data_IF_272833771923
#
_entry.id   IF_272833771923
#
_cell.length_a   1.000
_cell.length_b   1.000
_cell.length_c   1.000
_cell.angle_alpha   90.00
_cell.angle_beta   90.00
_cell.angle_gamma   90.00
#
_symmetry.space_group_name_H-M   'P 1'
#
loop_
_entity.id
_entity.type
_entity.pdbx_description
1 polymer ?
#
# COMPACT_ATOMS: atom_id res chain seq x y z
N UNK A 1 51.08 25.84 2.10
CA UNK A 1 50.89 24.99 0.91
C UNK A 1 49.95 24.15 0.70
N UNK A 2 49.08 24.40 0.49
CA UNK A 2 47.59 24.04 -0.03
C UNK A 2 48.30 22.75 -1.60
N UNK A 3 47.79 21.59 -1.02
CA UNK A 3 47.90 20.40 -1.67
C UNK A 3 46.69 20.65 -2.87
N UNK A 4 46.95 20.47 -4.11
CA UNK A 4 46.23 20.52 -5.02
C UNK A 4 46.07 18.97 -5.43
N UNK A 5 44.80 18.76 -4.97
CA UNK A 5 44.22 17.08 -4.86
C UNK A 5 43.98 17.50 -6.86
N UNK A 6 44.97 16.63 -7.35
CA UNK A 6 44.81 16.22 -8.95
C UNK A 6 43.74 15.17 -8.86
N UNK A 7 42.65 15.73 -9.32
CA UNK A 7 41.63 14.63 -10.37
C UNK A 7 42.40 13.45 -10.82
N UNK A 8 41.90 12.12 -10.42
CA UNK A 8 42.69 11.53 -11.75
C UNK A 8 42.20 11.56 -13.10
N UNK A 9 43.23 11.63 -13.84
CA UNK A 9 43.03 11.40 -15.46
C UNK A 9 41.34 11.16 -16.36
N UNK A 10 41.21 9.67 -15.61
CA UNK A 10 39.43 9.23 -15.56
C UNK A 10 38.45 10.29 -15.23
N UNK A 11 38.72 10.18 -13.94
CA UNK A 11 37.94 11.44 -13.01
C UNK A 11 37.28 12.93 -13.61
N UNK A 12 38.76 13.20 -14.26
CA UNK A 12 38.57 14.52 -15.12
C UNK A 12 38.28 14.13 -16.46
N UNK A 13 37.96 13.28 -17.14
CA UNK A 13 38.02 13.33 -18.54
C UNK A 13 36.05 12.79 -18.29
N UNK A 14 35.30 12.30 -17.40
CA UNK A 14 34.53 11.87 -16.65
C UNK A 14 33.45 13.17 -16.44
N UNK A 15 34.02 14.26 -15.59
CA UNK A 15 33.20 15.18 -15.43
C UNK A 15 33.63 16.44 -16.89
N UNK A 16 34.46 16.15 -17.78
CA UNK A 16 34.58 17.30 -18.79
C UNK A 16 33.18 16.56 -20.15
N UNK A 17 33.52 15.22 -19.90
CA UNK A 17 32.28 14.28 -20.62
C UNK A 17 31.04 14.92 -20.50
N UNK A 18 30.55 14.74 -18.82
CA UNK A 18 29.43 15.52 -18.50
C UNK A 18 29.36 16.81 -18.16
N UNK A 19 30.37 17.68 -18.60
CA UNK A 19 30.24 19.33 -18.62
C UNK A 19 29.72 19.88 -19.81
N UNK A 20 30.22 18.88 -21.19
CA UNK A 20 30.46 19.35 -22.70
C UNK A 20 28.84 18.41 -22.93
N UNK A 21 28.30 17.19 -22.41
CA UNK A 21 26.80 16.48 -22.31
C UNK A 21 25.75 18.21 -22.29
N UNK A 22 26.54 19.03 -20.66
CA UNK A 22 25.92 19.71 -20.35
C UNK A 22 26.02 21.23 -21.07
N UNK A 23 26.91 21.27 -21.74
CA UNK A 23 27.31 22.67 -22.92
C UNK A 23 26.57 22.69 -23.96
N UNK A 24 26.49 21.43 -24.20
CA UNK A 24 25.35 20.94 -25.57
C UNK A 24 23.99 20.84 -25.36
N UNK A 25 23.39 20.28 -24.33
CA UNK A 25 21.78 20.71 -24.01
C UNK A 25 21.31 22.26 -23.87
N UNK A 26 22.99 23.20 -23.37
CA UNK A 26 22.16 24.60 -23.21
C UNK A 26 22.07 25.32 -24.85
N UNK A 27 23.21 24.90 -25.39
CA UNK A 27 23.35 25.40 -26.57
C UNK A 27 22.36 24.75 -27.94
N UNK A 28 21.79 24.24 -27.34
CA UNK A 28 20.84 23.54 -28.16
C UNK A 28 19.38 24.21 -28.59
N UNK A 29 19.46 25.08 -27.04
CA UNK A 29 18.43 26.48 -27.05
C UNK A 29 17.37 26.29 -27.41
N UNK A 30 16.63 25.26 -27.46
CA UNK A 30 15.03 24.90 -27.88
C UNK A 30 14.86 24.26 -26.36
N UNK A 31 13.78 24.60 -25.74
CA UNK A 31 12.58 23.65 -24.90
C UNK A 31 12.16 22.14 -25.35
N UNK A 32 13.44 21.31 -25.84
CA UNK A 32 13.28 19.80 -25.74
C UNK A 32 13.47 19.48 -24.48
N UNK A 33 12.38 18.24 -24.17
CA UNK A 33 12.69 17.52 -22.62
C UNK A 33 14.11 16.99 -22.69
N UNK A 34 14.82 17.15 -21.76
CA UNK A 34 15.77 16.45 -21.49
C UNK A 34 15.48 15.02 -21.54
N UNK A 35 16.10 13.77 -22.28
CA UNK A 35 15.97 12.73 -22.50
C UNK A 35 17.33 11.99 -21.75
N UNK A 36 17.38 11.54 -20.34
CA UNK A 36 18.10 10.87 -20.04
C UNK A 36 18.57 9.86 -20.54
N UNK A 37 19.90 9.00 -20.74
CA UNK A 37 20.50 8.37 -21.37
C UNK A 37 20.16 6.76 -20.57
N UNK A 38 19.90 7.07 -19.18
CA UNK A 38 20.40 6.12 -18.18
C UNK A 38 19.53 6.34 -16.74
N UNK A 39 18.56 5.72 -15.99
CA UNK A 39 18.66 5.81 -14.60
C UNK A 39 19.48 6.51 -13.75
N UNK A 40 20.45 6.22 -13.81
CA UNK A 40 21.98 6.83 -13.10
C UNK A 40 22.40 7.88 -13.41
N UNK A 41 22.20 8.65 -14.69
CA UNK A 41 22.18 9.97 -15.21
C UNK A 41 21.16 10.98 -14.47
N UNK A 42 19.57 10.36 -14.47
CA UNK A 42 18.75 10.78 -13.50
C UNK A 42 18.96 11.27 -12.16
N UNK A 43 19.37 10.06 -11.21
CA UNK A 43 19.67 9.72 -10.09
C UNK A 43 21.28 10.74 -10.30
N UNK A 44 21.75 10.89 -10.96
CA UNK A 44 23.46 12.44 -10.46
C UNK A 44 22.35 13.28 -10.66
N UNK A 45 21.70 13.94 -11.57
CA UNK A 45 21.18 15.24 -11.55
C UNK A 45 20.01 15.45 -10.57
N UNK A 46 19.19 14.32 -9.82
CA UNK A 46 18.90 14.66 -8.60
C UNK A 46 19.49 14.42 -7.54
N UNK A 47 20.41 14.00 -7.41
CA UNK A 47 21.19 14.29 -6.51
C UNK A 47 22.02 15.79 -6.31
N UNK A 48 22.46 16.20 -7.42
CA UNK A 48 22.90 17.48 -8.13
C UNK A 48 21.75 18.67 -7.30
N UNK A 49 20.88 18.31 -7.18
CA UNK A 49 19.18 19.47 -7.31
C UNK A 49 18.80 19.34 -8.89
N UNK A 50 19.11 19.56 -9.34
CA UNK A 50 18.97 20.05 -11.03
C UNK A 50 17.87 19.62 -11.63
N UNK A 51 17.41 17.88 -11.69
CA UNK A 51 15.87 17.59 -11.79
C UNK A 51 14.93 18.69 -12.18
N UNK A 52 14.93 19.21 -10.90
CA UNK A 52 13.46 20.22 -11.48
C UNK A 52 13.50 21.02 -12.51
N UNK A 53 14.46 21.40 -13.07
CA UNK A 53 15.41 22.14 -13.93
C UNK A 53 14.94 21.55 -15.38
N UNK A 54 15.90 20.22 -15.78
CA UNK A 54 15.44 19.39 -16.37
C UNK A 54 14.84 18.80 -16.98
N UNK A 55 14.08 17.71 -15.83
CA UNK A 55 13.07 16.30 -16.01
C UNK A 55 11.87 17.53 -16.16
N UNK A 56 11.08 17.48 -16.79
CA UNK A 56 9.05 18.22 -16.97
C UNK A 56 8.39 17.27 -15.81
N UNK A 57 7.68 17.72 -15.14
CA UNK A 57 6.79 16.94 -14.65
C UNK A 57 5.75 16.00 -15.89
N UNK A 58 5.43 14.33 -15.93
CA UNK A 58 4.68 13.97 -16.90
C UNK A 58 5.43 13.43 -17.77
N UNK A 59 6.97 13.73 -17.84
CA UNK A 59 8.10 13.03 -18.36
C UNK A 59 7.81 11.64 -18.11
N UNK A 60 8.95 10.54 -18.84
CA UNK A 60 8.41 9.06 -18.60
C UNK A 60 9.74 8.70 -18.63
N UNK A 61 10.15 7.36 -17.53
CA UNK A 61 10.71 6.87 -17.24
C UNK A 61 10.49 5.58 -17.62
N UNK A 62 12.06 4.76 -18.13
CA UNK A 62 11.32 3.31 -18.34
C UNK A 62 12.53 2.39 -17.39
N UNK A 63 12.08 1.32 -17.03
CA UNK A 63 12.71 0.22 -16.69
C UNK A 63 12.27 -1.06 -17.05
N UNK A 64 12.18 -2.02 -15.73
CA UNK A 64 12.05 -3.50 -16.21
C UNK A 64 11.72 -4.10 -14.81
N UNK A 65 10.90 -5.43 -15.05
CA UNK A 65 11.23 -6.00 -14.22
C UNK A 65 11.14 -7.92 -14.68
N UNK A 66 11.58 -8.03 -14.55
CA UNK A 66 11.85 -9.92 -15.46
C UNK A 66 12.12 -9.59 -16.38
N UNK A 67 12.97 -8.50 -17.53
CA UNK A 67 13.05 -8.08 -18.57
C UNK A 67 11.40 -7.49 -18.89
N UNK A 68 10.33 -7.42 -18.38
CA UNK A 68 9.08 -6.97 -19.10
C UNK A 68 9.16 -5.43 -18.79
N UNK A 69 8.88 -4.47 -19.57
CA UNK A 69 9.19 -2.73 -19.10
C UNK A 69 8.30 -2.75 -18.77
N UNK A 70 8.65 -1.75 -17.63
CA UNK A 70 7.37 -0.59 -16.98
C UNK A 70 7.94 1.01 -17.20
N UNK A 71 6.68 1.44 -17.38
CA UNK A 71 6.87 3.19 -17.20
C UNK A 71 6.04 3.68 -16.09
N UNK A 72 7.24 4.65 -15.65
CA UNK A 72 6.94 5.78 -14.84
C UNK A 72 6.64 6.86 -15.31
N UNK A 73 5.60 7.48 -14.88
CA UNK A 73 5.06 9.10 -14.72
C UNK A 73 5.93 9.68 -13.96
N UNK A 74 6.76 10.55 -14.28
CA UNK A 74 7.21 11.83 -13.13
C UNK A 74 6.08 12.77 -12.53
N UNK A 75 5.81 12.58 -11.47
CA UNK A 75 4.77 13.12 -10.99
C UNK A 75 5.22 14.40 -9.73
N UNK A 76 6.37 14.40 -9.14
CA UNK A 76 7.24 15.70 -8.11
C UNK A 76 8.49 15.67 -8.36
N UNK A 77 8.88 16.81 -7.96
CA UNK A 77 10.31 16.69 -8.00
C UNK A 77 10.43 17.35 -6.42
N UNK A 78 11.02 17.01 -5.51
CA UNK A 78 11.25 17.68 -3.94
C UNK A 78 10.24 17.69 -3.16
N UNK A 79 9.21 16.60 -3.56
CA UNK A 79 7.76 16.57 -2.94
C UNK A 79 8.13 16.06 -0.90
N UNK A 80 8.61 15.17 -1.50
CA UNK A 80 9.41 13.62 -0.52
C UNK A 80 10.35 13.70 -0.28
N UNK A 81 10.29 13.54 1.14
CA UNK A 81 11.65 13.21 1.86
C UNK A 81 11.87 12.08 1.94
N UNK A 82 13.57 11.63 1.86
CA UNK A 82 14.25 10.58 1.89
C UNK A 82 14.36 10.75 3.27
N UNK A 83 14.43 8.89 3.56
CA UNK A 83 14.56 8.71 4.97
C UNK A 83 16.08 8.83 5.56
N UNK A 84 17.01 8.77 4.44
CA UNK A 84 18.30 8.77 4.53
C UNK A 84 18.72 10.78 5.01
N UNK A 85 19.12 11.19 6.07
CA UNK A 85 19.04 12.36 6.18
C UNK A 85 20.57 12.98 5.03
N UNK A 86 21.63 11.77 4.06
CA UNK A 86 22.58 12.40 3.30
C UNK A 86 22.08 12.71 1.78
N UNK A 87 20.60 12.94 1.87
CA UNK A 87 20.13 12.90 0.20
C UNK A 87 19.18 14.01 0.98
N UNK A 88 18.90 15.14 -0.07
CA UNK A 88 17.96 15.98 0.64
C UNK A 88 16.56 15.98 -0.60
N UNK A 89 17.09 15.40 -1.76
CA UNK A 89 16.27 15.62 -3.07
C UNK A 89 16.12 14.29 -3.67
N UNK A 90 14.40 14.53 -4.16
CA UNK A 90 13.99 13.28 -4.93
C UNK A 90 13.02 13.67 -5.76
N UNK A 91 13.04 12.91 -6.48
CA UNK A 91 12.28 13.06 -8.11
C UNK A 91 11.29 11.47 -7.75
N UNK A 92 10.08 12.00 -7.53
CA UNK A 92 8.48 11.05 -7.80
C UNK A 92 8.12 10.68 -8.65
N UNK A 93 8.28 9.30 -9.17
CA UNK A 93 7.43 8.16 -10.20
C UNK A 93 6.19 8.04 -9.57
N UNK A 94 5.49 7.88 -10.67
CA UNK A 94 4.06 6.82 -10.23
C UNK A 94 4.07 6.01 -11.38
N UNK A 95 3.77 4.67 -11.69
CA UNK A 95 3.26 3.58 -12.37
C UNK A 95 2.19 4.52 -13.65
N UNK A 96 2.50 4.48 -14.79
CA UNK A 96 1.82 4.67 -15.76
C UNK A 96 0.54 3.80 -16.06
N UNK A 97 0.97 2.02 -15.50
CA UNK A 97 -0.21 1.54 -15.48
C UNK A 97 -0.65 0.99 -14.39
N UNK A 98 -1.14 0.15 -13.84
CA UNK A 98 -1.11 -0.59 -12.66
C UNK A 98 -0.12 -2.09 -12.89
N UNK A 99 0.42 -2.15 -12.09
CA UNK A 99 1.60 -3.60 -12.12
C UNK A 99 0.86 -4.75 -11.76
N UNK A 100 -0.22 -4.95 -11.01
CA UNK A 100 -1.00 -5.97 -10.97
C UNK A 100 -2.42 -5.67 -10.35
N UNK A 101 -3.56 -6.36 -10.24
CA UNK A 101 -4.96 -6.57 -9.34
C UNK A 101 -4.49 -7.30 -8.28
N UNK A 102 -4.46 -6.54 -6.98
CA UNK A 102 -3.81 -7.41 -5.67
C UNK A 102 -4.86 -6.93 -4.74
N UNK A 103 -4.88 -8.10 -3.88
CA UNK A 103 -5.89 -7.62 -2.82
C UNK A 103 -5.19 -6.94 -2.04
N UNK A 104 -5.67 -5.85 -1.35
CA UNK A 104 -4.85 -4.74 -0.03
C UNK A 104 -4.36 -5.77 1.20
N UNK A 105 -5.39 -6.85 1.91
CA UNK A 105 -5.24 -7.19 2.99
C UNK A 105 -5.72 -8.00 2.67
N UNK A 106 -5.48 -9.26 3.75
CA UNK A 106 -6.59 -10.30 3.73
C UNK A 106 -7.70 -10.48 5.10
N UNK A 107 -8.85 -10.98 5.02
CA UNK A 107 -9.88 -11.26 5.86
C UNK A 107 -9.34 -11.98 7.17
N UNK A 108 -9.36 -10.86 8.63
CA UNK A 108 -8.70 -11.22 9.52
C UNK A 108 -9.83 -12.51 10.44
N UNK A 109 -8.72 -13.44 11.29
CA UNK A 109 -8.93 -14.50 12.54
C UNK A 109 -10.35 -13.68 13.25
N UNK A 110 -11.21 -13.70 13.77
CA UNK A 110 -11.37 -13.86 15.06
C UNK A 110 -10.37 -13.71 16.50
N UNK A 111 -10.08 -14.61 16.25
CA UNK A 111 -8.82 -15.35 17.78
C UNK A 111 -7.63 -16.23 17.12
N UNK A 112 -6.71 -16.03 17.68
CA UNK A 112 -5.29 -16.50 17.44
C UNK A 112 -4.94 -16.44 19.04
N UNK A 113 -4.98 -18.25 18.66
CA UNK A 113 -4.50 -19.38 19.83
C UNK A 113 -2.92 -18.83 20.12
N UNK A 114 -2.33 -18.27 21.57
CA UNK A 114 -1.70 -17.62 21.72
C UNK A 114 -0.77 -19.07 22.24
N UNK A 115 -1.82 -19.70 23.63
CA UNK A 115 -1.64 -21.36 23.99
C UNK A 115 -3.13 -22.02 23.33
N UNK A 116 -2.87 -23.80 23.99
CA UNK A 116 -3.36 -24.39 23.30
C UNK A 116 -5.20 -23.68 23.77
N UNK A 117 -5.89 -24.10 23.14
CA UNK A 117 -7.55 -23.47 23.84
C UNK A 117 -8.23 -25.07 23.54
N UNK A 118 -8.39 -25.13 24.84
CA UNK A 118 -9.25 -26.29 25.15
C UNK A 118 -10.77 -26.32 24.67
N UNK A 119 -11.13 -27.61 24.36
CA UNK A 119 -12.81 -28.06 23.92
C UNK A 119 -13.23 -27.25 24.89
N UNK A 120 -14.33 -26.65 24.81
CA UNK A 120 -15.12 -25.77 25.93
C UNK A 120 -15.81 -25.47 25.30
N UNK A 121 -16.98 -24.37 26.15
CA UNK A 121 -17.39 -23.44 25.17
C UNK A 121 -17.34 -21.77 25.81
N UNK A 122 -17.21 -20.84 24.92
CA UNK A 122 -16.72 -19.97 24.75
C UNK A 122 -17.86 -19.15 24.29
N UNK A 123 -17.83 -17.38 24.43
CA UNK A 123 -18.26 -16.01 24.23
C UNK A 123 -17.38 -15.28 23.67
N UNK A 124 -18.33 -14.67 22.84
CA UNK A 124 -17.39 -13.28 22.43
C UNK A 124 -18.71 -11.83 22.52
N UNK A 125 -18.34 -10.66 22.75
CA UNK A 125 -18.95 -9.39 22.32
C UNK A 125 -18.17 -8.83 21.26
N UNK A 126 -19.51 -8.46 20.46
CA UNK A 126 -19.09 -7.60 19.30
C UNK A 126 -19.24 -6.50 19.41
N UNK A 127 -18.21 -5.18 19.10
CA UNK A 127 -18.23 -3.92 19.54
C UNK A 127 -17.77 -3.25 18.13
N UNK A 128 -18.22 -2.00 18.35
CA UNK A 128 -17.89 -1.66 17.02
C UNK A 128 -18.68 -2.02 15.58
N UNK A 129 -19.44 -2.55 15.66
CA UNK A 129 -20.07 -3.46 14.61
C UNK A 129 -21.42 -2.33 13.88
N UNK A 130 -21.54 -2.63 12.87
CA UNK A 130 -22.04 -1.08 12.09
C UNK A 130 -23.29 -0.83 12.32
N UNK A 131 -24.25 -2.11 12.88
CA UNK A 131 -25.42 -1.86 13.09
C UNK A 131 -26.14 -2.87 14.17
N UNK A 132 -27.18 -2.44 15.16
CA UNK A 132 -27.61 -3.28 15.74
C UNK A 132 -27.81 -4.70 14.98
N UNK A 133 -28.34 -4.41 14.06
CA UNK A 133 -28.46 -5.66 13.09
C UNK A 133 -27.35 -6.97 12.86
N UNK A 134 -26.26 -6.54 12.96
CA UNK A 134 -24.68 -7.00 13.29
C UNK A 134 -24.50 -7.43 14.48
N UNK A 135 -25.10 -7.63 15.20
CA UNK A 135 -24.72 -8.12 16.47
C UNK A 135 -24.08 -7.00 17.82
N UNK A 136 -23.67 -5.71 17.18
CA UNK A 136 -23.09 -4.56 17.60
C UNK A 136 -23.79 -4.50 19.74
N UNK A 137 -23.46 -4.44 20.38
CA UNK A 137 -23.25 -4.85 21.69
C UNK A 137 -23.53 -6.25 22.01
N UNK A 138 -23.80 -7.37 21.08
CA UNK A 138 -24.43 -8.50 21.69
C UNK A 138 -23.33 -9.70 22.13
N UNK A 139 -23.15 -10.48 23.16
CA UNK A 139 -22.72 -11.45 22.65
C UNK A 139 -23.12 -12.90 22.85
N UNK A 140 -22.31 -13.80 21.48
CA UNK A 140 -22.59 -14.92 21.10
C UNK A 140 -21.77 -15.94 21.69
N UNK A 141 -22.02 -17.21 21.99
CA UNK A 141 -21.53 -18.13 22.43
C UNK A 141 -21.25 -19.20 21.54
N UNK A 142 -20.12 -20.19 22.06
CA UNK A 142 -20.29 -21.21 20.72
C UNK A 142 -19.30 -22.53 21.75
N UNK A 143 -19.48 -23.54 21.42
CA UNK A 143 -18.95 -24.84 21.61
C UNK A 143 -18.28 -25.20 21.07
N UNK A 144 -16.68 -25.67 21.24
CA UNK A 144 -15.87 -26.45 20.66
C UNK A 144 -15.54 -27.78 21.12
N UNK A 145 -15.86 -28.55 20.01
CA UNK A 145 -15.79 -30.36 20.55
C UNK A 145 -14.29 -30.57 20.64
N UNK A 146 -13.66 -29.91 20.05
CA UNK A 146 -12.05 -30.36 20.04
C UNK A 146 -11.12 -28.45 20.49
N UNK A 147 -9.96 -29.34 20.83
CA UNK A 147 -9.59 -27.98 21.21
C UNK A 147 -8.51 -27.20 19.56
N UNK A 148 -8.11 -25.99 19.99
CA UNK A 148 -7.48 -25.43 19.39
C UNK A 148 -6.01 -25.11 19.04
N UNK A 149 -5.23 -25.73 18.67
CA UNK A 149 -3.43 -26.06 19.16
C UNK A 149 -3.20 -24.45 19.01
N UNK A 150 -1.66 -24.27 19.73
CA UNK A 150 -0.78 -23.15 19.61
C UNK A 150 -0.82 -22.82 18.36
N UNK A 151 -0.86 -21.65 17.79
CA UNK A 151 -1.21 -21.09 16.97
C UNK A 151 -1.97 -21.15 15.71
N UNK A 152 -3.34 -21.91 16.40
CA UNK A 152 -4.36 -22.40 15.51
C UNK A 152 -5.12 -20.70 15.12
N UNK A 153 -6.19 -20.46 15.15
CA UNK A 153 -7.04 -19.35 14.71
C UNK A 153 -8.25 -19.57 14.68
N UNK A 154 -9.40 -18.91 15.05
CA UNK A 154 -10.67 -19.34 14.85
C UNK A 154 -11.61 -18.08 14.04
N UNK A 155 -12.42 -18.33 13.27
CA UNK A 155 -12.24 -17.75 12.03
C UNK A 155 -14.22 -17.63 11.94
N UNK A 156 -14.92 -16.42 11.79
CA UNK A 156 -15.96 -16.16 11.88
C UNK A 156 -16.59 -15.39 10.55
N UNK A 157 -16.27 -16.06 9.31
CA UNK A 157 -16.14 -14.48 8.38
C UNK A 157 -17.79 -14.09 7.33
N UNK A 158 -18.76 -14.38 7.91
CA UNK A 158 -19.77 -14.20 8.22
C UNK A 158 -20.71 -12.64 9.24
N UNK A 159 -19.68 -12.63 9.27
CA UNK A 159 -20.19 -10.96 10.57
C UNK A 159 -20.03 -9.58 10.04
N UNK A 160 -20.83 -9.79 8.75
CA UNK A 160 -20.87 -8.21 7.99
C UNK A 160 -22.01 -7.76 7.75
N UNK A 161 -23.16 -7.99 7.25
CA UNK A 161 -24.14 -7.03 7.59
C UNK A 161 -25.56 -7.69 7.41
N UNK A 162 -25.75 -8.89 8.30
CA UNK A 162 -26.83 -9.86 8.37
C UNK A 162 -26.67 -10.36 10.38
N UNK A 163 -27.44 -10.91 10.63
CA UNK A 163 -27.77 -11.59 11.40
C UNK A 163 -26.68 -12.44 11.66
N UNK A 164 -25.42 -12.23 12.56
CA UNK A 164 -24.23 -13.51 13.12
C UNK A 164 -24.20 -14.43 13.23
N UNK A 165 -25.98 -14.84 13.61
CA UNK A 165 -26.16 -16.45 14.07
C UNK A 165 -26.55 -17.19 12.40
N UNK A 166 -26.84 -16.23 11.44
CA UNK A 166 -26.44 -17.01 9.85
C UNK A 166 -25.67 -17.44 9.16
N UNK A 167 -24.14 -17.69 10.09
CA UNK A 167 -22.80 -17.91 9.95
C UNK A 167 -22.22 -19.04 11.00
N UNK A 168 -21.28 -19.53 10.57
CA UNK A 168 -20.91 -20.67 11.09
C UNK A 168 -19.32 -20.16 11.80
N UNK A 169 -18.89 -20.58 13.02
CA UNK A 169 -17.39 -20.18 13.04
C UNK A 169 -16.81 -21.59 12.64
N UNK A 170 -15.50 -21.43 12.49
CA UNK A 170 -14.59 -22.06 11.74
C UNK A 170 -13.25 -22.16 12.84
N UNK A 171 -12.69 -23.26 13.44
CA UNK A 171 -11.46 -23.73 13.90
C UNK A 171 -10.28 -23.95 13.16
N UNK A 172 -9.24 -23.37 12.70
CA UNK A 172 -7.85 -24.00 11.94
C UNK A 172 -6.78 -24.32 12.88
N UNK A 173 -5.75 -25.69 13.05
CA UNK A 173 -4.76 -25.80 12.73
C UNK A 173 -3.78 -24.76 13.23
N UNK A 174 -3.74 -23.78 12.03
CA UNK A 174 -2.65 -22.70 11.80
C UNK A 174 -3.49 -21.88 10.97
N UNK A 175 -2.52 -20.34 11.17
CA UNK A 175 -2.56 -19.16 10.20
C UNK A 175 -2.90 -19.32 8.69
N UNK A 176 -2.42 -20.69 8.35
CA UNK A 176 -2.33 -20.95 6.91
C UNK A 176 -3.10 -22.04 6.58
N UNK A 177 -3.65 -22.82 7.35
CA UNK A 177 -4.39 -24.02 6.76
C UNK A 177 -5.92 -23.52 6.50
N UNK A 178 -6.08 -24.36 5.02
CA UNK A 178 -7.16 -24.35 4.61
C UNK A 178 -8.50 -25.21 5.52
N UNK A 179 -8.23 -26.34 5.91
CA UNK A 179 -8.73 -27.35 6.11
C UNK A 179 -9.21 -27.28 7.37
N UNK A 180 -10.79 -26.79 8.03
CA UNK A 180 -11.09 -26.68 9.15
C UNK A 180 -11.08 -28.08 10.16
N UNK A 181 -10.52 -27.71 11.61
CA UNK A 181 -10.40 -28.75 12.63
C UNK A 181 -11.93 -29.43 12.72
N UNK A 182 -12.77 -28.27 13.02
CA UNK A 182 -14.53 -28.23 13.05
C UNK A 182 -15.01 -26.86 12.60
N UNK A 183 -16.15 -27.05 12.58
CA UNK A 183 -17.05 -26.14 12.26
C UNK A 183 -18.30 -25.93 13.43
N UNK A 184 -18.46 -25.25 13.87
CA UNK A 184 -19.70 -24.70 14.84
C UNK A 184 -20.62 -23.70 14.42
N UNK A 185 -21.89 -23.39 15.25
CA UNK A 185 -23.10 -22.55 14.73
C UNK A 185 -22.95 -22.00 16.24
N UNK A 186 -22.58 -20.47 16.15
CA UNK A 186 -22.92 -19.79 17.34
C UNK A 186 -24.47 -19.17 17.25
N UNK A 187 -24.67 -19.28 18.72
CA UNK A 187 -26.12 -18.73 19.42
C UNK A 187 -25.68 -17.41 20.13
N UNK A 188 -27.02 -16.84 20.26
CA UNK A 188 -26.77 -15.30 21.34
C UNK A 188 -26.58 -16.12 22.64
N UNK A 189 -25.72 -15.78 23.08
CA UNK A 189 -25.76 -16.26 24.42
C UNK A 189 -24.21 -15.66 25.47
N UNK A 190 -24.10 -15.73 26.76
CA UNK A 190 -23.05 -15.38 27.81
C UNK A 190 -22.04 -16.72 28.22
N UNK A 191 -22.29 -17.65 27.56
CA UNK A 191 -21.91 -18.78 28.56
C UNK A 191 -20.43 -19.14 28.37
N UNK A 192 -19.93 -19.97 29.20
CA UNK A 192 -18.45 -20.23 29.47
C UNK A 192 -17.71 -19.46 29.35
N UNK A 193 -16.04 -19.55 28.76
CA UNK A 193 -15.01 -18.40 28.88
C UNK A 193 -15.04 -17.60 27.62
N UNK A 194 -14.90 -16.41 28.73
CA UNK A 194 -14.66 -14.99 27.41
C UNK A 194 -13.36 -15.13 26.58
N UNK A 195 -13.87 -15.11 25.38
CA UNK A 195 -12.43 -14.94 24.55
C UNK A 195 -12.54 -13.23 24.29
N UNK A 196 -11.44 -12.62 23.46
CA UNK A 196 -11.12 -11.22 23.12
C UNK A 196 -12.30 -10.70 22.32
N UNK A 197 -12.57 -9.25 23.34
CA UNK A 197 -13.79 -8.61 22.38
C UNK A 197 -13.73 -8.28 21.00
N UNK A 198 -14.84 -9.00 20.39
CA UNK A 198 -14.58 -8.75 18.75
C UNK A 198 -14.68 -6.95 18.61
N UNK A 199 -13.67 -6.39 18.26
CA UNK A 199 -13.75 -5.10 18.02
C UNK A 199 -13.73 -4.88 16.47
N UNK A 200 -14.58 -4.59 15.78
CA UNK A 200 -15.02 -3.97 14.25
C UNK A 200 -14.38 -5.18 13.49
N UNK A 201 -15.99 -6.38 14.10
CA UNK A 201 -15.96 -7.63 13.30
C UNK A 201 -16.09 -7.76 11.39
N UNK A 202 -16.05 -6.50 11.09
CA UNK A 202 -15.94 -6.20 9.38
C UNK A 202 -14.68 -6.60 8.93
N UNK A 203 -13.34 -6.54 9.65
CA UNK A 203 -12.33 -7.22 9.20
C UNK A 203 -12.06 -8.38 8.90
N UNK A 204 -12.60 -9.16 10.02
CA UNK A 204 -13.02 -11.17 9.62
C UNK A 204 -13.47 -10.65 8.33
N UNK A 205 -14.36 -10.06 7.50
CA UNK A 205 -14.62 -10.43 6.37
C UNK A 205 -13.74 -9.66 5.09
N UNK A 206 -13.57 -8.15 5.53
CA UNK A 206 -13.10 -7.55 4.11
C UNK A 206 -11.66 -7.14 4.30
N UNK A 207 -11.13 -7.57 5.46
CA UNK A 207 -9.69 -7.50 5.91
C UNK A 207 -9.31 -6.03 6.42
N UNK A 208 -8.12 -5.34 7.15
CA UNK A 208 -8.06 -4.57 7.36
C UNK A 208 -7.54 -3.01 6.81
N UNK A 209 -7.60 -1.71 6.79
CA UNK A 209 -7.62 -0.92 5.97
C UNK A 209 -6.18 -0.23 6.21
N UNK A 210 -5.60 -0.70 7.28
CA UNK A 210 -4.43 -0.24 7.77
C UNK A 210 -3.08 -0.40 6.77
N UNK A 211 -2.56 0.87 6.46
CA UNK A 211 -1.77 0.84 5.37
C UNK A 211 -0.57 -0.18 5.79
N UNK A 212 0.11 1.00 6.59
CA UNK A 212 1.70 0.08 7.73
C UNK A 212 1.42 -1.38 7.57
N UNK A 213 0.20 -2.04 8.35
CA UNK A 213 0.14 -3.35 8.57
C UNK A 213 -0.24 -4.47 7.32
N UNK A 214 -0.62 -3.37 5.96
CA UNK A 214 -1.44 -3.89 4.96
C UNK A 214 -0.33 -5.48 4.38
N UNK A 215 -0.98 -6.27 3.51
CA UNK A 215 -0.43 -7.44 2.83
C UNK A 215 0.17 -6.64 1.74
N UNK A 216 -0.29 -6.07 1.11
CA UNK A 216 0.03 -4.76 0.02
C UNK A 216 1.53 -4.58 -0.01
N UNK A 217 1.91 -3.63 1.45
CA UNK A 217 2.70 -2.58 1.28
C UNK A 217 3.98 -4.31 1.86
N UNK A 218 3.66 -5.08 2.19
CA UNK A 218 4.73 -6.32 2.09
C UNK A 218 5.17 -6.30 1.14
N UNK A 219 4.20 -6.73 0.22
CA UNK A 219 4.12 -6.80 -1.33
C UNK A 219 5.21 -6.07 -1.78
N UNK A 220 4.87 -4.77 -1.70
CA UNK A 220 5.46 -3.48 -3.14
C UNK A 220 6.79 -3.01 -2.53
N UNK A 221 6.92 -3.64 -1.27
CA UNK A 221 8.71 -3.68 -0.94
C UNK A 221 9.39 -4.63 -0.24
N UNK A 222 9.34 -5.88 -0.90
CA UNK A 222 9.93 -7.12 -0.60
C UNK A 222 10.47 -7.68 -1.89
N UNK A 223 11.97 -8.28 -1.69
CA UNK A 223 12.69 -8.60 -2.79
C UNK A 223 12.34 -10.54 -2.96
N UNK A 224 11.51 -11.21 -1.68
CA UNK A 224 11.50 -12.47 -1.22
C UNK A 224 10.72 -13.04 -2.47
N UNK A 225 11.15 -14.30 -2.56
CA UNK A 225 10.01 -14.81 -3.38
C UNK A 225 8.87 -15.44 -2.97
N UNK A 226 7.80 -16.01 -4.03
CA UNK A 226 6.87 -16.25 -3.39
C UNK A 226 6.51 -17.06 -2.44
N UNK A 227 5.65 -17.19 -1.50
CA UNK A 227 5.99 -17.94 -0.06
C UNK A 227 6.25 -17.50 1.11
N UNK A 228 7.24 -16.42 1.11
CA UNK A 228 8.27 -16.10 1.43
C UNK A 228 7.91 -14.50 2.16
N UNK A 229 6.94 -13.64 1.34
CA UNK A 229 6.63 -11.97 0.80
C UNK A 229 6.10 -12.23 2.49
N UNK A 230 5.00 -12.78 2.72
CA UNK A 230 4.13 -12.26 3.85
C UNK A 230 4.42 -12.68 5.01
N UNK A 231 4.30 -12.18 6.30
CA UNK A 231 4.04 -12.24 7.44
C UNK A 231 3.45 -11.50 8.18
N UNK A 232 2.70 -12.33 9.64
CA UNK A 232 1.30 -11.13 10.19
C UNK A 232 2.17 -10.57 10.89
N UNK A 233 1.46 -8.76 10.98
CA UNK A 233 1.66 -8.01 11.13
C UNK A 233 0.68 -7.68 12.70
N UNK A 234 -0.19 -8.58 12.51
CA UNK A 234 -0.89 -8.44 14.06
C UNK A 234 -1.43 -9.59 13.92
N UNK A 235 -1.84 -10.27 15.59
CA UNK A 235 -2.23 -11.47 15.92
C UNK A 235 -2.90 -12.15 14.89
N UNK A 236 -4.14 -11.49 14.45
CA UNK A 236 -5.47 -11.64 13.93
C UNK A 236 -5.34 -11.86 12.10
N UNK A 237 -4.12 -11.32 11.51
CA UNK A 237 -4.23 -11.53 10.16
C UNK A 237 -3.75 -12.69 9.84
N UNK A 238 -4.28 -13.01 8.58
CA UNK A 238 -4.26 -14.13 8.06
C UNK A 238 -3.78 -13.72 6.31
N UNK A 239 -3.01 -14.95 5.96
CA UNK A 239 -2.28 -14.84 4.47
C UNK A 239 -3.17 -14.00 3.80
N UNK A 240 -2.88 -13.44 2.85
CA UNK A 240 -3.37 -12.97 1.59
C UNK A 240 -3.63 -14.20 0.24
N UNK A 241 -4.22 -13.66 -0.55
CA UNK A 241 -4.70 -14.54 -1.44
C UNK A 241 -3.89 -15.40 -2.75
N UNK A 242 -2.65 -14.07 -3.03
CA UNK A 242 -1.74 -14.03 -3.44
C UNK A 242 -0.38 -14.48 -3.00
N UNK A 243 -0.90 -14.94 -1.95
CA UNK A 243 1.34 -15.20 -0.62
C UNK A 243 1.71 -16.43 -1.22
N UNK A 244 0.98 -17.00 -1.87
CA UNK A 244 1.80 -18.28 -2.45
C UNK A 244 2.25 -18.32 -3.81
N UNK A 245 1.48 -16.94 -4.48
CA UNK A 245 1.67 -17.05 -5.89
C UNK A 245 2.65 -16.27 -6.38
N UNK A 246 2.38 -14.96 -5.38
CA UNK A 246 3.34 -13.44 -6.10
C UNK A 246 4.73 -13.31 -5.45
N UNK A 247 6.05 -13.27 -6.15
CA UNK A 247 7.12 -12.85 -5.12
C UNK A 247 6.68 -10.96 -4.92
N UNK A 248 7.52 -11.17 -4.06
CA UNK A 248 7.73 -9.24 -3.52
C UNK A 248 8.45 -8.48 -5.12
N UNK A 249 7.82 -7.41 -4.90
CA UNK A 249 7.67 -6.48 -6.33
C UNK A 249 9.38 -6.20 -6.46
N UNK A 250 10.14 -6.12 -5.23
CA UNK A 250 11.62 -5.86 -5.59
C UNK A 250 11.96 -7.02 -6.50
N UNK A 251 11.86 -8.18 -6.44
CA UNK A 251 12.16 -9.40 -6.64
C UNK A 251 12.09 -9.28 -8.31
N UNK A 252 13.20 -9.60 -8.87
CA UNK A 252 13.67 -8.80 -10.79
C UNK A 252 13.27 -7.71 -10.87
N UNK A 253 13.46 -6.50 -10.35
CA UNK A 253 13.24 -5.04 -10.48
C UNK A 253 15.14 -5.13 -11.53
N UNK A 254 15.04 -4.29 -12.39
CA UNK A 254 15.80 -3.84 -12.89
C UNK A 254 17.35 -3.34 -11.93
N UNK A 255 18.37 -3.27 -11.55
CA UNK A 255 19.35 -2.90 -10.70
C UNK A 255 19.56 -1.47 -10.20
N UNK A 256 19.83 -1.32 -11.86
CA UNK A 256 20.35 0.15 -11.59
C UNK A 256 19.23 1.34 -11.72
N UNK A 257 17.95 0.48 -11.71
CA UNK A 257 16.74 1.06 -11.48
C UNK A 257 16.44 0.91 -9.61
N UNK A 258 17.13 -0.13 -9.11
CA UNK A 258 16.52 -0.56 -7.88
C UNK A 258 17.70 0.30 -6.83
N UNK A 259 19.05 0.18 -7.25
CA UNK A 259 19.83 1.10 -6.65
C UNK A 259 19.62 2.73 -6.46
N UNK A 260 19.03 3.56 -7.91
CA UNK A 260 18.28 4.53 -7.67
C UNK A 260 17.31 4.91 -6.73
N UNK A 261 16.32 4.30 -6.58
CA UNK A 261 15.34 4.58 -5.96
C UNK A 261 15.76 3.79 -3.98
N UNK A 262 15.76 5.36 -3.38
CA UNK A 262 15.37 5.45 -1.93
C UNK A 262 14.32 5.26 -1.16
N UNK A 263 14.34 4.99 0.16
CA UNK A 263 13.29 4.64 1.14
C UNK A 263 12.78 6.61 1.11
N UNK A 264 11.49 6.19 1.77
CA UNK A 264 10.39 7.30 1.48
C UNK A 264 9.78 7.26 2.74
N UNK A 265 9.67 8.48 3.64
CA UNK A 265 8.95 8.60 4.63
C UNK A 265 7.70 9.52 4.31
N UNK A 266 6.91 8.20 5.09
CA UNK A 266 5.24 8.18 4.56
C UNK A 266 4.31 8.21 5.54
N UNK A 267 3.08 9.29 5.67
CA UNK A 267 2.62 9.77 7.08
C UNK A 267 1.27 9.24 6.80
N UNK A 268 0.20 7.86 6.93
CA UNK A 268 -0.89 7.44 6.80
C UNK A 268 -1.75 7.34 7.63
N UNK A 269 -3.21 7.99 8.28
CA UNK A 269 -3.71 8.06 9.32
C UNK A 269 -4.37 6.73 9.35
N UNK A 270 -4.62 6.68 10.41
CA UNK A 270 -5.01 4.93 11.23
C UNK A 270 -7.03 5.41 10.84
N UNK A 271 -7.52 4.42 10.75
CA UNK A 271 -8.94 4.39 11.11
C UNK A 271 -9.75 5.56 12.24
N UNK A 272 -10.50 6.57 11.98
CA UNK A 272 -11.12 7.00 13.18
C UNK A 272 -11.86 6.20 14.20
N UNK A 273 -12.47 5.16 13.42
CA UNK A 273 -13.27 4.24 14.26
C UNK A 273 -12.47 3.33 15.10
N UNK A 274 -10.77 3.26 15.01
CA UNK A 274 -9.69 2.48 16.05
C UNK A 274 -9.70 3.48 16.85
N UNK A 275 -8.30 4.67 16.20
CA UNK A 275 -8.15 5.61 16.52
C UNK A 275 -6.97 6.80 16.09
N UNK A 276 -7.23 7.81 16.23
CA UNK A 276 -7.11 9.00 15.44
C UNK A 276 -5.79 8.95 15.45
N UNK A 277 -4.53 8.09 15.11
CA UNK A 277 -3.26 8.12 15.10
C UNK A 277 -3.29 8.41 13.18
N UNK A 278 -1.96 8.52 13.25
CA UNK A 278 -0.95 8.44 12.10
C UNK A 278 0.29 7.42 12.21
N UNK A 279 0.50 6.98 11.53
CA UNK A 279 1.59 5.80 11.44
C UNK A 279 2.45 6.39 10.35
N UNK A 280 4.01 6.25 10.59
CA UNK A 280 4.81 6.65 9.77
C UNK A 280 5.76 5.51 9.02
N UNK A 281 6.04 5.35 7.98
CA UNK A 281 6.64 3.99 7.03
C UNK A 281 7.94 4.64 6.26
N UNK A 282 8.84 4.09 6.11
CA UNK A 282 9.69 4.05 5.49
C UNK A 282 9.55 3.33 4.20
N UNK A 283 9.15 3.83 3.32
CA UNK A 283 8.70 2.73 1.82
C UNK A 283 9.44 2.68 0.81
N UNK A 284 10.66 1.67 -0.35
CA UNK A 284 11.03 2.20 -1.43
C UNK A 284 9.75 2.19 -2.59
N UNK A 285 8.89 2.06 -2.20
CA UNK A 285 7.12 1.72 -3.18
C UNK A 285 6.06 1.82 -2.63
N UNK A 286 5.13 3.06 -2.58
CA UNK A 286 4.26 3.59 -2.06
C UNK A 286 2.99 3.71 -3.20
N UNK A 287 1.82 3.35 -2.28
CA UNK A 287 0.57 3.91 -2.51
C UNK A 287 0.28 5.26 -2.69
N UNK A 288 -0.29 6.14 -3.22
CA UNK A 288 -0.35 7.51 -2.80
C UNK A 288 -1.46 7.50 -2.03
N UNK A 289 -1.60 9.08 -1.03
CA UNK A 289 -2.99 9.24 -0.62
C UNK A 289 -3.67 10.10 -1.32
N UNK A 290 -5.13 9.89 -0.84
CA UNK A 290 -6.11 10.86 -1.05
C UNK A 290 -5.55 12.47 -1.34
N UNK A 291 -4.47 12.63 -0.37
CA UNK A 291 -4.54 14.36 -0.46
C UNK A 291 -3.09 14.51 -1.34
N UNK A 292 -2.32 13.62 -1.20
CA UNK A 292 -1.21 13.31 -2.67
C UNK A 292 -2.00 12.99 -4.18
N UNK A 293 -2.89 12.67 -3.90
CA UNK A 293 -3.87 12.55 -5.37
C UNK A 293 -4.92 13.79 -6.16
N UNK A 294 -4.50 14.71 -5.10
CA UNK A 294 -5.04 16.05 -5.06
C UNK A 294 -6.85 16.13 -4.94
N UNK A 295 -7.18 14.94 -4.23
CA UNK A 295 -8.53 14.55 -4.10
C UNK A 295 -9.55 15.03 -2.97
N UNK A 296 -8.66 16.01 -2.08
CA UNK A 296 -9.25 16.16 -1.17
C UNK A 296 -8.97 15.12 0.49
N UNK A 297 -9.31 15.59 1.37
CA UNK A 297 -8.29 15.49 2.67
C UNK A 297 -9.87 15.11 3.20
N UNK A 298 -9.97 13.50 3.54
CA UNK A 298 -11.01 13.02 4.53
C UNK A 298 -10.68 13.34 5.59
N UNK A 299 -9.47 13.57 6.60
CA UNK A 299 -9.22 13.43 7.47
C UNK A 299 -8.66 15.01 7.84
N UNK A 300 -9.41 16.27 7.77
CA UNK A 300 -9.16 17.17 8.19
C UNK A 300 -7.88 17.70 8.34
N UNK A 301 -7.60 17.06 9.68
CA UNK A 301 -5.83 17.76 9.98
C UNK A 301 -4.89 16.72 10.49
N UNK A 302 -4.87 16.00 9.51
CA UNK A 302 -4.27 14.95 9.43
C UNK A 302 -3.32 15.15 8.00
N UNK A 303 -2.29 15.01 8.02
CA UNK A 303 -0.98 15.33 7.18
C UNK A 303 -0.59 14.17 6.63
N UNK A 304 -1.01 13.56 5.56
CA UNK A 304 -1.00 12.28 4.39
C UNK A 304 -0.07 12.94 3.89
N UNK A 305 0.52 13.80 3.53
CA UNK A 305 1.25 14.58 2.08
C UNK A 305 0.56 15.72 1.48
N UNK A 306 1.66 16.29 0.51
CA UNK A 306 0.87 17.04 -0.51
C UNK A 306 0.65 16.87 -1.39
N UNK A 307 -0.06 17.88 -2.49
CA UNK A 307 -0.81 17.21 -3.91
C UNK A 307 0.31 17.30 -4.37
N UNK A 308 1.11 16.00 -5.42
CA UNK A 308 1.56 16.07 -6.60
C UNK A 308 0.70 17.01 -7.67
N UNK A 309 1.81 17.94 -8.39
CA UNK A 309 1.46 18.53 -9.21
C UNK A 309 1.88 18.26 -10.35
N UNK A 310 1.83 16.64 -10.26
CA UNK A 310 1.12 15.91 -11.78
C UNK A 310 -0.50 16.21 -11.86
N UNK A 311 -1.03 16.00 -10.72
CA UNK A 311 -2.54 16.55 -10.51
C UNK A 311 -2.95 17.67 -10.60
N UNK A 312 -2.93 18.25 -11.38
CA UNK A 312 -3.15 20.36 -11.19
C UNK A 312 -4.55 20.46 -10.92
N UNK A 313 -5.70 19.85 -11.17
CA UNK A 313 -6.59 19.95 -10.80
C UNK A 313 -7.41 19.78 -9.55
N UNK A 314 -8.03 20.43 -8.09
CA UNK A 314 -8.51 19.33 -7.04
C UNK A 314 -10.07 19.34 -7.77
N UNK A 315 -10.44 17.57 -6.93
CA UNK A 315 -11.42 17.40 -7.48
C UNK A 315 -11.70 16.68 -5.94
N UNK A 316 -13.11 16.61 -5.53
CA UNK A 316 -13.42 16.12 -4.58
C UNK A 316 -14.29 14.45 -4.69
N UNK A 317 -14.77 14.14 -4.13
CA UNK A 317 -15.45 12.79 -4.21
C UNK A 317 -16.89 13.35 -5.19
N UNK A 318 -16.49 13.02 -6.24
CA UNK A 318 -17.66 13.16 -7.56
C UNK A 318 -17.82 12.26 -8.25
N UNK A 319 -19.08 11.52 -9.03
CA UNK A 319 -19.38 11.03 -9.54
C UNK A 319 -19.29 11.01 -11.19
N UNK A 320 -18.82 12.35 -11.37
CA UNK A 320 -18.48 12.64 -12.79
C UNK A 320 -16.87 12.77 -13.09
N UNK A 321 -16.70 12.15 -14.41
CA UNK A 321 -15.77 12.62 -15.13
C UNK A 321 -15.41 14.00 -15.74
N UNK A 322 -14.44 14.78 -14.63
CA UNK A 322 -13.85 16.45 -14.94
C UNK A 322 -13.03 16.49 -16.16
N UNK A 323 -12.07 17.20 -16.31
CA UNK A 323 -10.82 17.30 -17.37
C UNK A 323 -9.68 17.25 -15.42
N UNK A 324 -10.30 17.54 -14.53
CA UNK A 324 -9.43 17.30 -13.60
C UNK A 324 -8.88 15.78 -13.13
N UNK A 325 -10.09 15.25 -13.17
CA UNK A 325 -10.00 13.81 -12.93
C UNK A 325 -9.19 12.59 -14.00
N UNK A 326 -8.68 13.24 -15.19
CA UNK A 326 -8.11 12.84 -16.31
C UNK A 326 -6.52 12.50 -16.01
N UNK A 327 -5.48 12.82 -15.17
CA UNK A 327 -4.67 12.55 -14.27
C UNK A 327 -4.52 11.71 -13.46
N UNK A 328 -5.45 11.21 -13.05
CA UNK A 328 -5.93 10.09 -12.05
C UNK A 328 -6.01 8.80 -12.77
N UNK A 329 -6.53 8.76 -13.86
CA UNK A 329 -6.97 7.88 -14.73
C UNK A 329 -6.01 7.19 -15.05
N UNK A 330 -5.77 5.66 -14.51
CA UNK A 330 -5.04 4.41 -14.98
C UNK A 330 -5.54 3.37 -15.93
N UNK A 331 -5.06 3.06 -17.04
CA UNK A 331 -5.13 2.05 -17.89
C UNK A 331 -4.63 0.14 -17.81
N UNK A 332 -5.10 0.02 -18.15
CA UNK A 332 -4.49 -1.62 -18.19
C UNK A 332 -5.00 -2.21 -19.64
N UNK A 333 -4.30 -2.34 -20.49
CA UNK A 333 -5.16 -3.40 -21.87
C UNK A 333 -6.08 -1.99 -22.18
N UNK A 334 -5.44 -0.80 -22.45
CA UNK A 334 -6.67 0.01 -22.92
C UNK A 334 -7.89 0.40 -22.13
N UNK A 335 -8.60 -0.04 -21.02
CA UNK A 335 -9.65 -0.02 -20.69
C UNK A 335 -8.93 0.62 -18.86
N UNK A 336 -9.67 2.00 -18.58
CA UNK A 336 -9.70 2.41 -17.43
C UNK A 336 -9.84 1.67 -15.95
N UNK A 337 -9.00 1.42 -15.03
CA UNK A 337 -8.78 0.52 -13.97
C UNK A 337 -9.74 1.49 -12.90
N UNK A 338 -9.70 0.35 -11.55
CA UNK A 338 -9.29 1.24 -10.34
C UNK A 338 -8.15 0.30 -10.26
N UNK A 339 -7.72 1.51 -8.61
CA UNK A 339 -6.42 1.31 -8.32
C UNK A 339 -6.46 1.84 -6.55
N UNK A 340 -5.96 1.45 -5.69
CA UNK A 340 -5.34 1.04 -4.45
C UNK A 340 -4.78 2.55 -4.46
N UNK A 341 -5.09 3.54 -3.23
CA UNK A 341 -4.56 4.36 -2.04
C UNK A 341 -4.34 4.03 -0.96
N UNK A 342 -3.18 4.68 -0.37
CA UNK A 342 -3.20 4.05 1.46
C UNK A 342 -4.03 4.44 2.12
N UNK A 343 -4.83 5.48 1.59
CA UNK A 343 -5.68 6.41 3.13
C UNK A 343 -6.99 5.41 3.16
N UNK A 344 -7.13 5.47 4.81
CA UNK A 344 -8.37 4.30 5.23
C UNK A 344 -10.10 5.32 4.88
N UNK A 345 -10.91 4.94 4.68
CA UNK A 345 -11.86 5.10 5.10
C UNK A 345 -12.20 5.56 6.24
N UNK A 346 -12.56 6.71 6.60
CA UNK A 346 -12.88 7.54 7.72
C UNK A 346 -14.34 6.79 8.30
N UNK A 347 -15.04 6.13 7.58
CA UNK A 347 -16.59 5.67 8.51
C UNK A 347 -16.68 4.20 8.46
N UNK A 348 -15.15 3.41 8.30
CA UNK A 348 -15.30 1.78 7.85
C UNK A 348 -13.44 1.60 8.55
N UNK A 349 -13.34 0.70 9.09
CA UNK A 349 -12.28 -0.20 9.59
C UNK A 349 -11.98 -0.71 8.53
N UNK A 350 -12.42 -1.29 7.38
CA UNK A 350 -11.80 -2.38 6.25
C UNK A 350 -12.02 -1.96 4.57
N UNK A 351 -12.82 -0.64 5.02
CA UNK A 351 -13.02 0.12 3.00
C UNK A 351 -11.31 1.11 3.16
N UNK A 352 -10.37 1.10 1.93
CA UNK A 352 -9.72 1.73 1.74
C UNK A 352 -9.89 2.88 0.44
N UNK A 353 -9.15 3.37 0.53
CA UNK A 353 -9.51 4.81 -0.98
C UNK A 353 -8.85 4.45 -2.13
N UNK A 354 -9.25 4.63 -2.87
CA UNK A 354 -8.45 3.95 -4.11
C UNK A 354 -9.40 5.53 -5.39
N UNK A 355 -8.95 5.06 -6.32
CA UNK A 355 -9.40 5.70 -7.81
C UNK A 355 -10.20 5.14 -8.54
N UNK A 356 -11.60 5.60 -9.12
CA UNK A 356 -11.97 4.87 -10.03
C UNK A 356 -12.05 4.97 -11.52
N UNK A 357 -12.28 4.11 -12.16
CA UNK A 357 -12.03 4.53 -13.70
C UNK A 357 -12.53 5.64 -14.54
N UNK A 358 -13.22 6.52 -13.83
CA UNK A 358 -13.34 7.73 -14.10
C UNK A 358 -13.01 8.53 -13.35
N UNK A 359 -11.30 8.30 -12.67
CA UNK A 359 -10.65 9.19 -12.03
C UNK A 359 -11.24 9.95 -10.66
N UNK A 360 -12.56 9.57 -10.38
CA UNK A 360 -13.11 9.80 -9.54
C UNK A 360 -12.29 8.96 -8.19
N UNK A 361 -12.24 9.54 -6.91
CA UNK A 361 -12.45 9.04 -5.41
C UNK A 361 -12.99 7.90 -5.20
N UNK A 362 -12.89 6.55 -4.80
CA UNK A 362 -13.47 5.51 -4.56
C UNK A 362 -13.44 5.14 -3.30
N UNK A 363 -13.68 4.18 -2.90
CA UNK A 363 -13.22 2.74 -1.51
C UNK A 363 -13.87 1.36 -2.17
N UNK A 364 -12.95 0.72 -1.73
CA UNK A 364 -13.26 -0.58 -1.87
C UNK A 364 -12.71 -1.67 -0.50
N UNK A 365 -13.47 -2.57 -0.17
CA UNK A 365 -13.02 -3.61 1.11
C UNK A 365 -11.72 -4.38 0.61
N UNK A 366 -10.76 -4.15 1.74
CA UNK A 366 -9.15 -4.69 1.75
C UNK A 366 -9.67 -5.61 1.29
N UNK A 367 -10.25 -6.36 1.05
CA UNK A 367 -10.00 -8.26 0.80
C UNK A 367 -9.88 -8.39 -0.86
N UNK A 368 -10.84 -7.49 -1.40
CA UNK A 368 -10.79 -7.55 -2.64
C UNK A 368 -9.52 -7.16 -3.77
N UNK A 369 -9.41 -7.60 -4.97
CA UNK A 369 -8.13 -6.70 -5.56
C UNK A 369 -8.45 -5.72 -6.50
N UNK A 370 -7.97 -4.72 -6.44
CA UNK A 370 -7.75 -3.89 -7.18
C UNK A 370 -6.02 -3.37 -7.56
N UNK A 371 -6.32 -2.65 -8.94
CA UNK A 371 -4.82 -2.20 -9.39
C UNK A 371 -3.86 -1.58 -8.49
N UNK A 372 -2.45 -2.27 -8.34
CA UNK A 372 -1.59 -1.52 -7.44
C UNK A 372 -0.76 -0.67 -8.68
N UNK A 373 -0.99 0.97 -8.56
CA UNK A 373 0.02 1.79 -8.96
C UNK A 373 0.83 2.08 -8.26
N UNK A 374 1.84 1.94 -7.96
CA UNK A 374 3.36 2.20 -7.19
C UNK A 374 3.90 3.51 -7.62
N UNK A 375 4.24 4.43 -6.50
CA UNK A 375 5.38 5.38 -6.48
C UNK A 375 6.36 5.21 -5.79
N UNK A 376 7.55 5.68 -6.40
CA UNK A 376 8.95 5.73 -5.60
C UNK A 376 9.38 7.13 -6.19
N UNK A 377 10.64 7.19 -5.09
CA UNK A 377 11.23 7.80 -5.63
C UNK A 377 12.92 7.70 -5.61
N UNK A 378 13.77 8.20 -7.14
CA UNK A 378 14.98 8.71 -7.02
C UNK A 378 15.79 9.81 -6.28
N UNK A 379 16.88 8.89 -5.52
CA UNK A 379 17.07 10.04 -4.59
C UNK A 379 18.86 10.02 -4.83
#
# INVERSE_FOLDING_TARGET
MSVLNFLSEETFIEQMERANLFLKYISDGVGIGFTPSSVGEIQSLVRAGRHKDLIPIGSQIITSRNNTPIVFDVIGANIDTPTDPQYTNSLTLLMHEPYDFIQFDAPQAMYYAEEELPAGTYNVTIKNGWSAGMGNGKTYQFTLSKSVPKGGQIVWNGVWDKDPLNYDIKTYPSRTSTDPIETVTPIEGNAGTVLDELNHPHRMCYGSNNYKDSAIRQLINSDASAGSVWTPQTKYDRPPNWVNSKAGFLNGLDKEFLSAIGETKKKTVRCRLIDNGIDETDDKFFLLSRSELYAGNEYQDADEGVPYPFFKNYSDYTSSTTEADKNRIKYKNGNPQYYWGRTPNSGSAYNVRGVGPAGQVSSSSAYNSSGAVLACNII
#
